data_IF_237865747025
#
_entry.id   IF_237865747025
#
_cell.length_a   1.000
_cell.length_b   1.000
_cell.length_c   1.000
_cell.angle_alpha   90.00
_cell.angle_beta   90.00
_cell.angle_gamma   90.00
#
_symmetry.space_group_name_H-M   'P 1'
#
loop_
_entity.id
_entity.type
_entity.pdbx_description
1 polymer ?
#
# COMPACT_ATOMS: atom_id res chain seq x y z
N UNK A 1 11.49 22.38 22.23
CA UNK A 1 11.72 21.87 20.47
C UNK A 1 10.75 20.69 20.29
N UNK A 2 9.47 20.16 20.17
CA UNK A 2 9.08 19.11 20.22
C UNK A 2 9.88 17.92 18.90
N UNK A 3 9.99 16.95 19.41
CA UNK A 3 11.00 15.96 18.56
C UNK A 3 9.59 15.54 17.31
N UNK A 4 9.78 15.25 16.25
CA UNK A 4 9.40 14.52 14.95
C UNK A 4 8.92 13.34 15.00
N UNK A 5 8.43 12.67 15.76
CA UNK A 5 7.83 11.30 15.95
C UNK A 5 6.26 11.36 14.92
N UNK A 6 6.41 12.17 13.74
CA UNK A 6 5.22 11.88 13.29
C UNK A 6 6.20 10.77 12.30
N UNK A 7 5.93 10.00 12.77
CA UNK A 7 5.99 8.69 11.57
C UNK A 7 5.05 8.30 10.68
N UNK A 8 5.25 9.25 10.31
CA UNK A 8 4.30 9.14 8.63
C UNK A 8 4.99 8.49 7.94
N UNK A 9 4.56 7.25 7.79
CA UNK A 9 4.58 6.05 6.75
C UNK A 9 4.80 7.04 5.64
N UNK A 10 5.59 7.66 4.58
CA UNK A 10 5.41 7.88 3.29
C UNK A 10 5.48 7.17 2.50
N UNK A 11 4.85 6.91 1.44
CA UNK A 11 4.52 6.23 0.73
C UNK A 11 5.71 5.85 -0.48
N UNK A 12 6.46 5.11 -0.31
CA UNK A 12 8.01 5.24 -1.34
C UNK A 12 7.18 5.48 -2.58
N UNK A 13 6.26 5.23 -3.14
CA UNK A 13 5.67 4.94 -4.67
C UNK A 13 5.19 6.62 -4.78
N UNK A 14 4.57 7.20 -4.30
CA UNK A 14 3.72 8.39 -4.58
C UNK A 14 4.26 9.45 -3.58
N UNK A 15 4.98 9.26 -2.48
CA UNK A 15 5.44 9.84 -1.89
C UNK A 15 4.43 11.07 -0.47
N UNK A 16 3.20 10.09 -1.00
CA UNK A 16 1.95 10.62 0.24
C UNK A 16 2.59 10.01 1.59
N UNK A 17 2.36 11.18 2.49
CA UNK A 17 2.14 10.90 3.82
C UNK A 17 0.79 10.42 4.06
N UNK A 18 0.83 8.74 4.53
CA UNK A 18 -0.53 8.48 4.97
C UNK A 18 -0.15 7.73 6.18
N UNK A 19 -1.16 7.79 7.29
CA UNK A 19 -0.93 6.83 8.32
C UNK A 19 -0.94 5.61 7.95
N UNK A 20 0.60 4.85 7.79
CA UNK A 20 0.19 2.89 7.52
C UNK A 20 0.16 2.53 8.62
N UNK A 21 -1.60 2.12 9.01
CA UNK A 21 -1.64 1.95 10.31
C UNK A 21 -1.47 -0.14 10.03
N UNK A 22 -0.50 -0.34 9.61
CA UNK A 22 -0.29 -1.66 9.25
C UNK A 22 -0.89 -2.70 10.42
N UNK A 23 -0.39 -1.73 12.29
CA UNK A 23 -0.44 -2.47 13.30
C UNK A 23 -2.47 -2.77 12.79
N UNK A 24 -3.29 -1.32 12.75
CA UNK A 24 -4.58 -2.02 12.50
C UNK A 24 -4.53 -2.05 10.75
N UNK A 25 -4.80 -3.05 10.64
CA UNK A 25 -4.53 -3.27 8.65
C UNK A 25 -6.13 -3.49 8.53
N UNK A 26 -7.02 -3.64 9.46
CA UNK A 26 -8.35 -3.97 9.40
C UNK A 26 -9.38 -2.43 9.15
N UNK A 27 -8.39 -1.42 9.66
CA UNK A 27 -8.72 0.49 9.65
C UNK A 27 -8.33 1.19 8.87
N UNK A 28 -6.91 0.51 8.06
CA UNK A 28 -6.04 0.74 6.75
C UNK A 28 -7.25 0.78 5.44
N UNK A 29 -7.35 1.83 4.59
CA UNK A 29 -7.98 2.20 3.40
C UNK A 29 -7.77 1.11 2.37
N UNK A 30 -6.02 0.46 2.26
CA UNK A 30 -5.88 -0.20 2.17
C UNK A 30 -6.13 -1.70 2.43
N UNK A 31 -6.80 -1.88 3.26
CA UNK A 31 -7.77 -3.81 3.43
C UNK A 31 -9.08 -3.70 2.94
N UNK A 32 -9.52 -2.75 2.35
CA UNK A 32 -10.77 -3.02 1.90
C UNK A 32 -10.43 -3.08 0.23
N UNK A 33 -9.10 -3.39 0.02
CA UNK A 33 -8.72 -3.58 -1.52
C UNK A 33 -8.68 -5.45 -1.37
N UNK A 34 -9.53 -5.67 -2.11
CA UNK A 34 -9.86 -6.94 -2.54
C UNK A 34 -8.69 -7.45 -3.57
N UNK A 35 -7.48 -8.21 -3.29
CA UNK A 35 -6.58 -8.71 -3.98
C UNK A 35 -6.86 -9.78 -4.36
N UNK A 36 -6.98 -10.33 -5.26
CA UNK A 36 -7.01 -11.90 -5.85
C UNK A 36 -5.61 -12.42 -5.77
N UNK A 37 -5.38 -13.66 -5.23
CA UNK A 37 -3.90 -14.76 -5.14
C UNK A 37 -2.72 -13.58 -5.61
N UNK A 38 -2.88 -13.66 -6.99
CA UNK A 38 -2.18 -13.27 -8.50
C UNK A 38 -1.66 -11.71 -8.29
N UNK A 39 -3.16 -11.03 -7.46
CA UNK A 39 -2.42 -9.75 -7.32
C UNK A 39 -1.67 -9.45 -6.26
N UNK A 40 -1.91 -10.51 -4.97
CA UNK A 40 -0.95 -10.09 -3.90
C UNK A 40 0.46 -10.90 -4.24
N UNK A 41 0.50 -11.57 -4.75
CA UNK A 41 1.71 -12.16 -5.16
C UNK A 41 2.55 -11.44 -5.83
N UNK A 42 1.78 -10.86 -7.03
CA UNK A 42 2.74 -9.23 -7.88
C UNK A 42 3.07 -8.31 -7.32
N UNK A 43 2.57 -8.22 -5.75
CA UNK A 43 2.64 -6.47 -4.77
C UNK A 43 3.49 -7.12 -4.08
N UNK A 44 3.60 -8.19 -3.34
CA UNK A 44 4.27 -8.73 -2.20
C UNK A 44 5.81 -8.83 -2.90
N UNK A 45 6.07 -9.26 -4.48
CA UNK A 45 6.76 -9.38 -4.99
C UNK A 45 7.75 -8.41 -5.47
N UNK A 46 6.65 -7.38 -5.69
CA UNK A 46 7.16 -6.27 -6.16
C UNK A 46 8.01 -5.25 -5.32
N UNK A 47 6.60 -4.89 -3.70
CA UNK A 47 6.74 -3.74 -3.01
C UNK A 47 6.95 -4.84 -1.37
N UNK A 48 7.70 -4.51 -1.07
CA UNK A 48 7.90 -5.16 0.63
C UNK A 48 7.66 -4.91 1.38
N UNK A 49 6.89 -3.11 1.12
CA UNK A 49 6.83 -2.59 1.94
C UNK A 49 5.35 -1.77 1.97
N UNK A 50 4.52 -0.95 3.02
CA UNK A 50 3.39 -0.61 2.90
C UNK A 50 3.24 0.74 1.77
N UNK A 51 1.98 0.60 0.99
CA UNK A 51 1.87 1.97 0.01
C UNK A 51 0.66 1.95 0.21
N UNK A 52 -0.07 3.23 0.33
CA UNK A 52 -1.07 3.91 0.37
C UNK A 52 -2.41 3.05 -0.47
N UNK A 53 -3.38 3.63 -0.56
CA UNK A 53 -4.36 2.80 -0.80
C UNK A 53 -4.68 3.30 -2.09
N UNK A 54 -4.56 4.19 -2.90
CA UNK A 54 -3.92 4.58 -3.94
C UNK A 54 -3.11 3.99 -5.08
N UNK A 55 -1.86 3.51 -4.85
CA UNK A 55 -0.41 3.47 -5.32
C UNK A 55 -1.14 1.36 -4.90
N UNK A 56 -1.68 1.33 -4.12
CA UNK A 56 -2.47 -0.21 -4.26
C UNK A 56 -3.52 -0.60 -5.33
N UNK A 57 -4.22 0.51 -5.46
CA UNK A 57 -5.04 0.64 -6.45
C UNK A 57 -4.65 0.40 -7.78
N UNK A 58 -3.85 1.59 -7.62
CA UNK A 58 -3.16 1.30 -9.37
C UNK A 58 -2.59 0.58 -9.63
N UNK A 59 -1.31 -0.71 -9.10
CA UNK A 59 -1.18 -1.40 -8.91
C UNK A 59 -1.79 -2.98 -9.17
N UNK A 60 -3.18 -2.90 -9.07
CA UNK A 60 -4.16 -3.62 -8.67
C UNK A 60 -4.73 -3.61 -10.57
N UNK A 61 -4.70 -2.31 -10.89
CA UNK A 61 -5.03 -2.32 -12.23
C UNK A 61 -3.92 -2.33 -13.21
N UNK A 62 -2.90 -2.74 -12.40
CA UNK A 62 -1.75 -2.89 -13.81
C UNK A 62 -1.75 -4.42 -13.68
N UNK A 63 -1.26 -5.43 -12.31
CA UNK A 63 -1.61 -6.46 -12.25
C UNK A 63 -2.65 -6.95 -13.29
N UNK A 64 -3.74 -6.33 -13.31
CA UNK A 64 -5.04 -6.79 -14.07
C UNK A 64 -4.51 -6.77 -15.61
N UNK A 65 -4.15 -5.66 -15.97
CA UNK A 65 -3.45 -5.59 -17.02
C UNK A 65 -1.95 -6.66 -17.89
N UNK A 66 -1.72 -6.86 -16.98
CA UNK A 66 -0.65 -7.73 -17.48
C UNK A 66 -0.54 -9.28 -17.23
N UNK A 67 -1.73 -9.48 -16.08
CA UNK A 67 -2.04 -10.95 -16.10
C UNK A 67 -2.33 -11.70 -17.60
N UNK A 68 -1.41 -12.88 -17.94
CA UNK A 68 -1.42 -13.59 -19.12
C UNK A 68 -2.78 -14.40 -18.68
#
# INVERSE_FOLDING_TARGET
>A
MPTPDNRDETCPRCGQSFGCRAKEIASCPCAGVALSAAERAYVSARFATCLCWDCLRAIQIEARRCAP
#
